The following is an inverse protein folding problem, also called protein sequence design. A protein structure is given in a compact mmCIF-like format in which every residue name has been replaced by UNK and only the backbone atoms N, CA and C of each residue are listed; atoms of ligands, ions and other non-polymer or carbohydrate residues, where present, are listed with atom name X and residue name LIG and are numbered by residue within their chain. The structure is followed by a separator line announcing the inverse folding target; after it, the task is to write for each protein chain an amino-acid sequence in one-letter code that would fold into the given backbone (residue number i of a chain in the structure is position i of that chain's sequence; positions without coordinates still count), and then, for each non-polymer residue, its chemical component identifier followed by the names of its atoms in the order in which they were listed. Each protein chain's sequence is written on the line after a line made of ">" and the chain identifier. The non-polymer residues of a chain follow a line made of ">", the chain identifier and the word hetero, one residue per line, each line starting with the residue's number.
data_IF_761929959937
#
_entry.id   IF_761929959937
#
_cell.length_a   1.000
_cell.length_b   1.000
_cell.length_c   1.000
_cell.angle_alpha   90.00
_cell.angle_beta   90.00
_cell.angle_gamma   90.00
#
_symmetry.space_group_name_H-M   'P 1'
#
loop_
_entity.id
_entity.type
_entity.pdbx_description
1 polymer ?
#
# COMPACT_ATOMS: atom_id res chain seq x y z
N UNK A 1 -10.33 3.72 5.69
CA UNK A 1 -9.13 4.30 5.21
C UNK A 1 -8.67 3.65 4.30
N UNK A 2 -8.01 3.80 3.85
CA UNK A 2 -7.03 2.72 2.11
C UNK A 2 -6.21 1.96 3.05
N UNK A 3 -6.46 1.00 2.90
CA UNK A 3 -5.39 0.07 3.64
C UNK A 3 -4.16 -0.29 2.20
N UNK A 4 -3.35 0.30 2.71
CA UNK A 4 -1.74 -0.46 1.79
C UNK A 4 -1.48 -1.46 2.10
N UNK A 5 -1.07 -2.00 0.83
CA UNK A 5 -0.34 -3.72 0.77
C UNK A 5 1.16 -3.71 0.13
N UNK A 6 1.29 -2.42 0.44
CA UNK A 6 3.31 -2.45 0.33
C UNK A 6 4.04 -1.65 1.54
N UNK A 7 5.49 -2.01 1.41
CA UNK A 7 6.02 -1.34 2.29
C UNK A 7 6.16 0.02 2.23
N UNK A 8 6.46 0.99 3.15
CA UNK A 8 6.46 2.42 3.29
C UNK A 8 7.54 2.78 2.99
N UNK A 9 8.82 1.74 3.26
CA UNK A 9 10.39 2.46 3.11
C UNK A 9 10.66 1.33 1.38
N UNK A 10 10.69 0.29 1.47
CA UNK A 10 11.08 -0.38 0.11
C UNK A 10 10.11 -0.87 -1.01
N UNK A 11 9.14 -0.47 -0.62
CA UNK A 11 7.73 -0.08 -1.53
C UNK A 11 7.28 -1.44 -2.00
N UNK A 12 8.43 -2.73 -1.79
CA UNK A 12 7.45 -3.99 -1.53
C UNK A 12 5.91 -4.00 -1.37
N UNK A 13 5.63 -4.98 -2.44
CA UNK A 13 4.37 -5.80 -2.08
C UNK A 13 3.65 -6.75 -1.51
N UNK A 14 3.03 -6.95 -0.81
CA UNK A 14 2.47 -8.57 -0.31
C UNK A 14 2.41 -9.26 -1.44
N UNK A 15 1.28 -8.58 -2.20
CA UNK A 15 0.95 -9.14 -3.80
C UNK A 15 2.30 -9.96 -3.99
N UNK A 16 2.97 -9.27 -4.45
CA UNK A 16 4.09 -10.02 -4.90
C UNK A 16 5.08 -10.92 -4.70
N UNK A 17 5.25 -10.85 -2.97
CA UNK A 17 6.34 -11.36 -1.79
C UNK A 17 5.08 -12.33 -0.89
N UNK A 18 4.67 -13.56 -1.25
CA UNK A 18 4.07 -14.59 -0.22
C UNK A 18 5.09 -14.85 0.79
N UNK A 19 4.23 -14.89 2.28
CA UNK A 19 5.31 -14.48 3.18
C UNK A 19 5.51 -13.12 3.81
N UNK A 20 5.65 -12.15 3.14
CA UNK A 20 5.98 -10.78 3.20
C UNK A 20 4.84 -10.58 4.61
N UNK A 21 5.23 -9.82 5.65
CA UNK A 21 4.07 -9.51 6.54
C UNK A 21 4.13 -8.17 6.53
N UNK A 22 3.40 -7.05 6.92
CA UNK A 22 3.41 -5.60 7.09
C UNK A 22 2.81 -5.45 8.85
N UNK A 23 3.49 -4.64 9.45
CA UNK A 23 3.36 -4.00 10.69
C UNK A 23 3.31 -2.89 10.64
N UNK A 24 2.20 -2.15 11.86
CA UNK A 24 2.09 -0.79 11.61
C UNK A 24 2.63 0.05 12.51
N UNK A 25 3.11 1.26 12.51
CA UNK A 25 4.02 1.97 13.61
C UNK A 25 3.53 1.70 14.70
N UNK A 26 4.57 1.73 15.50
CA UNK A 26 4.26 1.59 17.16
C UNK A 26 3.24 3.45 17.97
N UNK A 27 2.45 2.81 18.74
CA UNK A 27 1.88 4.01 19.73
C UNK A 27 2.56 4.94 19.83
N UNK A 28 3.52 3.97 21.00
CA UNK A 28 4.55 4.86 21.58
C UNK A 28 5.49 5.95 20.74
N UNK A 29 4.89 6.96 21.08
CA UNK A 29 6.06 8.09 20.17
C UNK A 29 7.62 7.77 20.52
N UNK A 30 8.16 7.67 21.04
CA UNK A 30 9.67 7.14 21.62
C UNK A 30 10.17 6.07 20.69
N UNK A 31 9.38 5.23 20.64
CA UNK A 31 9.62 3.77 19.21
C UNK A 31 9.61 4.07 18.23
N UNK A 32 8.53 5.01 18.16
CA UNK A 32 7.54 5.54 16.72
C UNK A 32 9.03 6.12 15.97
N UNK A 33 9.21 7.40 16.87
CA UNK A 33 9.97 8.05 16.11
C UNK A 33 11.50 7.70 15.75
N UNK A 34 12.11 6.66 16.51
CA UNK A 34 13.33 5.46 16.70
C UNK A 34 12.97 4.77 14.94
N UNK A 35 11.60 4.52 14.79
CA UNK A 35 11.03 3.55 13.26
C UNK A 35 11.31 4.98 12.34
N UNK A 36 10.93 5.95 12.55
CA UNK A 36 11.26 7.23 11.55
C UNK A 36 13.28 7.59 11.26
N UNK A 37 13.28 7.85 12.10
CA UNK A 37 14.97 7.82 12.15
C UNK A 37 15.77 6.96 11.06
N UNK A 38 15.40 5.60 11.85
CA UNK A 38 16.43 4.15 10.88
C UNK A 38 15.45 3.91 9.21
N UNK A 39 14.12 4.96 9.10
CA UNK A 39 13.91 4.31 7.94
C UNK A 39 14.15 6.08 7.20
N UNK A 40 14.38 6.71 7.21
CA UNK A 40 15.01 8.18 7.28
C UNK A 40 13.72 9.05 6.26
N UNK A 41 12.58 9.25 7.81
CA UNK A 41 11.63 9.65 6.99
C UNK A 41 11.57 11.05 8.12
N UNK A 42 10.58 11.50 8.01
CA UNK A 42 9.80 12.49 9.14
C UNK A 42 8.66 12.04 9.66
N UNK A 43 8.28 12.30 10.73
CA UNK A 43 6.38 11.80 10.79
C UNK A 43 5.38 12.35 10.25
N UNK A 44 5.60 13.72 10.16
CA UNK A 44 4.45 14.74 8.98
C UNK A 44 4.69 14.28 7.70
N UNK A 45 5.55 13.18 7.17
CA UNK A 45 5.43 12.50 6.02
C UNK A 45 4.63 11.65 5.12
N UNK A 46 3.76 10.88 6.87
CA UNK A 46 3.44 9.31 6.75
C UNK A 46 2.58 9.43 7.42
N UNK A 47 1.50 8.83 6.76
CA UNK A 47 -0.08 8.37 6.93
C UNK A 47 0.47 7.51 7.96
N UNK A 48 -0.65 7.39 8.86
CA UNK A 48 -0.83 6.11 10.12
C UNK A 48 -1.14 4.85 9.73
N UNK A 49 -2.21 4.94 8.47
CA UNK A 49 -2.10 3.61 7.56
C UNK A 49 -0.83 3.34 7.16
N UNK A 50 -0.06 3.38 7.03
CA UNK A 50 1.22 2.85 6.27
C UNK A 50 2.02 2.27 7.11
N UNK A 51 2.75 1.06 7.11
CA UNK A 51 3.29 -0.16 7.46
C UNK A 51 4.75 -0.36 6.61
N UNK A 52 5.41 -1.33 7.58
CA UNK A 52 7.03 -1.73 7.56
C UNK A 52 7.02 -2.94 7.26
N UNK A 53 7.60 -3.32 6.16
CA UNK A 53 7.58 -5.00 6.00
C UNK A 53 8.37 -5.98 6.76
N UNK A 54 8.42 -6.78 7.62
CA UNK A 54 9.08 -7.63 8.05
C UNK A 54 10.49 -8.11 7.45
N UNK A 55 11.24 -7.36 6.82
CA UNK A 55 12.37 -7.61 5.79
C UNK A 55 13.42 -6.15 6.31
N UNK A 56 12.80 -5.28 7.26
CA UNK A 56 13.46 -4.63 7.90
C UNK A 56 13.87 -4.88 9.26
N UNK A 57 13.16 -6.03 10.08
CA UNK A 57 13.80 -6.53 11.25
C UNK A 57 14.16 -8.00 11.44
N UNK A 58 14.96 -8.33 12.16
CA UNK A 58 15.84 -9.79 12.86
C UNK A 58 14.57 -10.63 12.91
N UNK A 59 14.89 -11.89 12.71
CA UNK A 59 13.92 -12.72 12.87
C UNK A 59 13.70 -12.71 14.35
N UNK A 60 14.52 -12.26 15.31
CA UNK A 60 14.49 -12.44 16.35
C UNK A 60 13.42 -11.24 17.49
N UNK A 61 12.97 -10.47 16.37
CA UNK A 61 12.30 -8.98 16.65
C UNK A 61 10.83 -9.47 16.67
N UNK A 62 10.34 -10.89 16.04
CA UNK A 62 9.26 -11.15 16.25
C UNK A 62 8.70 -12.24 17.06
N UNK A 63 7.90 -12.08 17.47
CA UNK A 63 6.84 -13.34 18.49
C UNK A 63 6.23 -13.64 17.65
N UNK A 64 5.49 -15.05 18.39
CA UNK A 64 4.61 -15.91 18.15
C UNK A 64 4.34 -16.67 16.91
N UNK A 65 4.19 -17.91 16.98
CA UNK A 65 4.50 -18.55 15.65
C UNK A 65 3.11 -18.61 14.88
N UNK A 66 1.98 -17.88 14.35
CA UNK A 66 0.89 -18.09 13.83
C UNK A 66 0.86 -16.67 12.98
N UNK A 67 0.87 -15.32 13.75
CA UNK A 67 0.84 -13.83 13.72
C UNK A 67 2.11 -13.56 14.44
N UNK A 68 3.27 -13.03 13.05
CA UNK A 68 4.14 -12.55 13.75
C UNK A 68 3.93 -11.18 14.36
N UNK A 69 4.10 -11.00 15.47
CA UNK A 69 3.62 -9.78 16.26
C UNK A 69 5.25 -9.31 16.41
N UNK A 70 5.64 -7.76 16.42
CA UNK A 70 6.93 -7.37 16.30
C UNK A 70 6.95 -6.90 18.04
N UNK A 71 8.09 -7.36 18.51
CA UNK A 71 8.65 -6.98 20.16
C UNK A 71 8.12 -5.83 20.65
N UNK A 72 8.36 -5.39 21.63
CA UNK A 72 7.94 -3.97 21.90
C UNK A 72 9.33 -3.82 21.85
N UNK A 73 9.73 -2.34 21.69
CA UNK A 73 10.49 -1.84 21.91
C UNK A 73 11.89 -2.11 20.71
N UNK A 74 11.30 -3.62 19.20
CA UNK A 74 11.99 -3.75 18.26
C UNK A 74 11.71 -2.29 17.24
N UNK A 75 12.90 -2.16 16.79
CA UNK A 75 13.34 -0.98 15.89
C UNK A 75 13.97 -1.68 14.58
N UNK A 76 13.81 -0.72 13.59
CA UNK A 76 14.04 -1.69 11.99
C UNK A 76 15.61 -1.72 11.94
N UNK A 77 16.01 -2.14 12.15
CA UNK A 77 17.62 -2.48 12.30
C UNK A 77 18.32 -2.79 10.65
N UNK A 78 17.23 -3.68 9.87
CA UNK A 78 18.03 -4.27 8.48
C UNK A 78 17.92 -2.92 7.50
N UNK A 79 18.85 -1.73 7.03
CA UNK A 79 18.92 -1.30 5.66
C UNK A 79 19.10 -2.29 4.60
N UNK A 80 18.10 -3.14 4.25
CA UNK A 80 18.35 -3.88 3.45
C UNK A 80 19.07 -3.26 1.87
N UNK A 81 20.49 -3.63 2.05
CA UNK A 81 21.10 -4.09 0.77
C UNK A 81 20.96 -5.27 0.12
N UNK A 82 20.21 -4.55 -1.24
CA UNK A 82 19.99 -5.76 -2.31
C UNK A 82 19.10 -6.74 -2.26
N UNK A 83 17.91 -6.23 -2.91
CA UNK A 83 16.64 -7.51 -3.47
C UNK A 83 16.90 -7.90 -4.47
N UNK A 84 18.04 -8.62 -5.10
CA UNK A 84 18.19 -9.27 -5.93
C UNK A 84 17.91 -10.53 -5.72
N UNK A 85 16.93 -11.46 -4.95
CA UNK A 85 16.94 -12.76 -4.90
C UNK A 85 15.25 -13.23 -4.75
N UNK A 86 14.53 -12.11 -5.08
CA UNK A 86 13.00 -12.75 -5.36
C UNK A 86 12.53 -12.93 -6.87
N UNK A 87 13.27 -14.08 -7.37
CA UNK A 87 13.29 -14.44 -8.50
C UNK A 87 12.16 -14.66 -9.17
N UNK A 88 11.68 -14.02 -9.94
CA UNK A 88 10.62 -14.22 -10.88
C UNK A 88 10.62 -15.79 -11.67
N UNK A 89 9.37 -16.58 -10.29
CA UNK A 89 8.44 -17.47 -10.67
C UNK A 89 7.13 -16.72 -11.77
N UNK A 90 7.68 -16.64 -13.27
CA UNK A 90 6.60 -16.38 -14.28
C UNK A 90 5.32 -17.09 -13.72
N UNK A 91 4.60 -16.79 -13.14
CA UNK A 91 3.14 -17.31 -13.69
C UNK A 91 2.13 -16.98 -14.94
N UNK A 92 2.67 -17.36 -16.01
CA UNK A 92 1.47 -16.89 -16.97
C UNK A 92 0.50 -17.51 -16.70
N UNK A 93 -0.20 -15.77 -16.90
CA UNK A 93 -2.11 -15.50 -16.40
C UNK A 93 -2.41 -16.43 -18.11
N UNK A 94 -2.69 -17.49 -17.68
CA UNK A 94 -3.86 -17.90 -18.83
C UNK A 94 -4.99 -17.46 -17.86
N UNK A 95 -6.21 -16.73 -18.69
CA UNK A 95 -7.71 -16.48 -18.46
C UNK A 95 -8.05 -16.46 -19.48
N UNK A 96 -8.57 -16.86 -20.11
CA UNK A 96 -9.45 -16.98 -21.67
C UNK A 96 -10.57 -16.10 -21.20
N UNK A 97 -11.74 -15.24 -21.42
CA UNK A 97 -12.81 -14.47 -21.51
C UNK A 97 -13.71 -15.90 -21.39
N UNK A 98 -14.28 -15.80 -20.40
CA UNK A 98 -15.89 -16.38 -20.57
C UNK A 98 -16.96 -15.67 -20.94
N UNK A 99 -17.94 -16.11 -22.02
CA UNK A 99 -18.54 -15.12 -22.76
C UNK A 99 -20.54 -14.94 -21.44
N UNK A 100 -20.90 -13.90 -21.50
CA UNK A 100 -22.16 -13.49 -20.96
C UNK A 100 -23.51 -13.83 -21.42
N UNK A 101 -24.64 -14.39 -20.89
CA UNK A 101 -25.80 -15.06 -21.06
C UNK A 101 -26.40 -13.84 -20.92
N UNK A 102 -27.36 -13.79 -22.07
CA UNK A 102 -28.72 -12.17 -22.32
C UNK A 102 -29.79 -12.47 -21.23
N UNK A 103 -30.14 -11.70 -20.73
CA UNK A 103 -31.26 -11.73 -19.95
C UNK A 103 -32.87 -11.48 -20.58
N UNK A 104 -33.81 -12.65 -20.89
CA UNK A 104 -34.85 -12.91 -20.59
C UNK A 104 -36.08 -11.47 -19.57
N UNK A 105 -36.88 -10.86 -20.43
CA UNK A 105 -37.89 -10.48 -19.70
C UNK A 105 -39.19 -11.67 -18.67
N UNK A 106 -39.54 -11.37 -17.67
CA UNK A 106 -40.82 -10.58 -17.92
C UNK A 106 -41.83 -9.31 -17.09
N UNK A 107 -42.36 -9.08 -17.49
CA UNK A 107 -44.06 -8.90 -17.57
C UNK A 107 -44.50 -8.72 -15.43
N UNK A 108 -45.04 -8.21 -15.56
CA UNK A 108 -45.69 -7.34 -14.50
C UNK A 108 -46.78 -7.95 -13.54
N UNK A 109 -47.08 -7.71 -12.36
CA UNK A 109 -48.09 -7.71 -11.64
C UNK A 109 -47.77 -6.82 -10.22
N UNK A 110 -48.49 -6.22 -9.63
CA UNK A 110 -48.58 -4.90 -8.87
C UNK A 110 -49.71 -5.56 -7.83
N UNK A 111 -48.68 -5.37 -6.40
CA UNK A 111 -49.78 -4.26 -5.34
C UNK A 111 -49.12 -4.31 -3.60
N UNK A 112 -49.27 -2.90 -3.40
CA UNK A 112 -48.89 -2.57 -1.79
C UNK A 112 -48.78 -3.63 -0.75
N UNK A 113 -47.48 -3.43 0.26
CA UNK A 113 -48.14 -2.66 1.57
C UNK A 113 -46.66 -2.13 2.12
N UNK A 114 -46.94 -1.69 2.82
CA UNK A 114 -45.86 -0.89 4.07
C UNK A 114 -44.25 -0.76 4.68
N UNK A 115 -44.38 0.84 4.63
CA UNK A 115 -43.19 1.09 5.44
C UNK A 115 -41.74 0.80 5.82
N UNK A 116 -41.13 1.57 5.33
CA UNK A 116 -39.66 2.02 6.16
C UNK A 116 -38.92 2.76 5.30
N UNK A 117 -38.91 4.08 4.60
CA UNK A 117 -38.05 5.41 4.46
C UNK A 117 -36.58 5.05 5.15
N UNK A 118 -36.22 3.75 4.28
CA UNK A 118 -34.47 3.36 4.41
C UNK A 118 -33.76 4.55 3.84
N UNK A 119 -33.60 5.39 4.36
CA UNK A 119 -32.80 6.69 3.72
C UNK A 119 -31.55 5.57 3.62
N UNK A 120 -30.87 5.13 2.21
CA UNK A 120 -29.76 4.83 1.89
C UNK A 120 -28.94 5.72 1.55
N UNK A 121 -28.17 5.47 2.83
CA UNK A 121 -27.06 6.11 3.03
C UNK A 121 -26.23 6.32 1.50
N UNK A 122 -25.55 7.17 1.12
CA UNK A 122 -24.69 6.87 -0.57
C UNK A 122 -23.66 6.12 -0.14
N UNK A 123 -23.89 4.86 -0.93
CA UNK A 123 -22.50 3.90 -1.14
C UNK A 123 -21.29 4.76 -1.32
N UNK A 124 -20.48 5.22 -0.82
CA UNK A 124 -19.37 6.20 -0.51
C UNK A 124 -18.52 5.48 -1.91
N UNK A 125 -18.59 6.06 -3.02
CA UNK A 125 -17.61 5.81 -4.29
C UNK A 125 -16.18 5.81 -3.60
N UNK A 126 -15.54 4.77 -3.28
CA UNK A 126 -14.29 5.10 -2.76
C UNK A 126 -13.19 4.88 -3.91
N UNK A 127 -13.63 5.79 -5.04
CA UNK A 127 -12.59 5.58 -6.11
C UNK A 127 -11.54 6.22 -5.91
N UNK A 128 -10.50 5.74 -5.83
CA UNK A 128 -9.35 6.29 -5.57
C UNK A 128 -9.10 7.29 -6.57
N UNK A 129 -8.91 9.04 -6.18
CA UNK A 129 -8.24 9.93 -6.98
C UNK A 129 -6.89 9.70 -7.18
N UNK A 130 -6.43 9.08 -8.76
CA UNK A 130 -5.33 8.41 -9.00
C UNK A 130 -4.80 8.85 -10.27
N UNK A 131 -5.57 9.99 -10.89
CA UNK A 131 -5.14 10.32 -11.93
C UNK A 131 -5.13 11.67 -12.17
N UNK A 132 -4.44 12.56 -13.08
CA UNK A 132 -4.68 13.78 -13.57
C UNK A 132 -5.81 14.18 -13.82
N UNK A 133 -6.51 14.68 -13.33
CA UNK A 133 -7.97 15.44 -12.97
C UNK A 133 -9.19 15.29 -12.18
N UNK A 134 -8.56 13.83 -11.50
CA UNK A 134 -9.51 13.29 -10.70
C UNK A 134 -10.05 14.01 -9.25
N UNK A 135 -8.74 15.31 -8.54
CA UNK A 135 -9.12 16.24 -8.09
C UNK A 135 -9.83 17.36 -8.09
N UNK A 136 -10.75 17.56 -8.04
CA UNK A 136 -11.90 18.66 -8.51
C UNK A 136 -11.86 19.98 -7.32
N UNK A 137 -12.77 20.98 -7.49
CA UNK A 137 -12.68 22.32 -7.00
C UNK A 137 -13.22 21.93 -5.62
N UNK A 138 -14.49 20.62 -5.25
CA UNK A 138 -15.27 20.56 -4.06
C UNK A 138 -14.14 19.71 -3.01
N UNK A 139 -13.09 19.03 -3.40
CA UNK A 139 -12.09 18.13 -2.67
C UNK A 139 -11.11 19.34 -2.11
N UNK A 140 -11.04 20.48 -2.68
CA UNK A 140 -10.39 21.39 -2.20
C UNK A 140 -11.35 22.49 -1.03
N UNK A 141 -12.46 22.38 -1.16
CA UNK A 141 -13.46 23.43 -0.89
C UNK A 141 -13.91 23.82 0.72
N UNK A 142 -12.32 22.76 1.34
CA UNK A 142 -12.25 23.08 2.94
C UNK A 142 -10.90 23.23 3.72
N UNK A 143 -10.35 23.57 4.26
CA UNK A 143 -9.04 23.65 4.51
C UNK A 143 -8.39 22.31 5.20
N UNK A 144 -9.30 21.56 5.93
CA UNK A 144 -8.94 20.27 6.22
C UNK A 144 -8.98 19.38 4.90
N UNK A 145 -9.79 19.54 4.02
CA UNK A 145 -9.80 18.56 2.65
C UNK A 145 -9.12 19.33 1.84
N UNK A 146 -8.49 20.12 1.49
CA UNK A 146 -7.18 21.08 0.90
C UNK A 146 -6.06 20.11 1.54
N UNK A 147 -5.77 20.52 2.89
CA UNK A 147 -4.39 19.86 3.59
C UNK A 147 -4.29 18.73 3.76
N UNK A 148 -5.34 17.49 3.54
CA UNK A 148 -5.17 16.13 3.20
C UNK A 148 -4.95 16.06 1.42
N UNK A 149 -5.34 16.55 0.76
CA UNK A 149 -5.37 16.62 -0.37
C UNK A 149 -3.86 17.00 -0.94
N UNK A 150 -3.31 17.83 -0.49
CA UNK A 150 -1.58 18.16 -0.36
C UNK A 150 -0.54 17.35 0.53
N UNK A 151 -1.42 16.92 1.21
CA UNK A 151 -0.31 15.77 2.05
C UNK A 151 -0.52 14.32 1.64
N UNK A 152 -1.40 13.89 0.21
CA UNK A 152 -1.34 13.17 -0.48
C UNK A 152 -0.42 13.46 -1.56
N UNK A 153 -0.73 14.50 -2.27
CA UNK A 153 0.28 14.78 -3.77
C UNK A 153 1.44 14.61 -2.96
N UNK A 154 2.02 15.06 -2.14
CA UNK A 154 3.39 15.51 -1.64
C UNK A 154 3.86 14.16 -1.04
N UNK A 155 2.78 13.14 -0.91
CA UNK A 155 3.72 11.80 -0.31
C UNK A 155 3.98 11.20 -1.65
N UNK A 156 2.97 11.21 -2.64
CA UNK A 156 2.91 10.89 -4.57
C UNK A 156 4.50 10.95 -4.55
N UNK A 157 4.59 12.38 -4.50
CA UNK A 157 5.82 12.75 -5.30
C UNK A 157 7.29 11.83 -4.46
N UNK A 158 6.83 11.93 -3.23
CA UNK A 158 8.08 11.88 -2.33
C UNK A 158 8.44 10.22 -2.63
N UNK A 159 6.92 9.40 -3.20
CA UNK A 159 7.18 7.87 -3.25
C UNK A 159 7.90 7.66 -4.60
N UNK A 160 7.34 8.34 -5.43
CA UNK A 160 7.68 8.11 -6.71
C UNK A 160 8.91 8.74 -7.07
N UNK A 161 9.44 9.47 -6.33
CA UNK A 161 11.29 9.77 -6.40
C UNK A 161 12.15 8.38 -5.37
N UNK A 162 11.34 8.15 -4.71
CA UNK A 162 11.80 6.78 -4.46
C UNK A 162 12.10 5.37 -4.72
N UNK A 163 10.57 5.89 -5.31
CA UNK A 163 10.66 4.58 -6.01
C UNK A 163 11.62 4.57 -7.61
N UNK A 164 12.14 5.51 -7.83
CA UNK A 164 12.98 5.71 -9.38
C UNK A 164 14.52 5.89 -8.63
N UNK A 165 15.05 5.66 -7.56
CA UNK A 165 16.17 5.90 -6.74
C UNK A 165 16.03 4.26 -6.68
N UNK A 166 14.87 3.45 -6.19
CA UNK A 166 15.35 2.00 -6.15
C UNK A 166 15.50 1.36 -7.36
N UNK A 167 14.74 1.95 -8.53
CA UNK A 167 15.08 0.82 -9.85
C UNK A 167 16.25 1.29 -10.18
N UNK A 168 16.87 2.59 -10.47
CA UNK A 168 18.48 3.05 -10.55
C UNK A 168 19.48 2.46 -10.29
N UNK A 169 18.65 2.15 -8.54
CA UNK A 169 20.11 1.00 -8.00
C UNK A 169 19.84 0.16 -8.44
N UNK A 170 19.46 -0.85 -8.48
CA UNK A 170 18.15 -2.22 -9.23
C UNK A 170 19.33 -1.71 -10.96
N UNK A 171 19.08 -1.51 -11.98
CA UNK A 171 19.66 -1.00 -12.89
C UNK A 171 21.43 -1.38 -12.65
N UNK A 172 21.52 -0.25 -11.69
CA UNK A 172 23.54 -0.35 -11.46
C UNK A 172 23.70 -2.05 -10.83
N UNK A 173 23.42 -2.49 -10.32
CA UNK A 173 23.69 -3.95 -9.62
C UNK A 173 23.72 -4.93 -10.74
N UNK A 174 22.72 -4.85 -11.53
CA UNK A 174 22.15 -5.70 -12.85
C UNK A 174 23.35 -5.34 -13.71
N UNK A 175 23.82 -4.12 -13.91
CA UNK A 175 24.80 -3.85 -14.73
C UNK A 175 26.12 -4.19 -14.68
N UNK A 176 26.32 -3.71 -13.10
CA UNK A 176 27.42 -4.60 -12.69
C UNK A 176 27.77 -6.17 -12.23
N UNK A 177 26.74 -7.14 -12.22
CA UNK A 177 26.63 -8.14 -12.65
C UNK A 177 27.17 -8.70 -13.90
N UNK A 178 26.49 -7.96 -14.76
CA UNK A 178 26.46 -8.05 -16.33
C UNK A 178 28.06 -7.92 -16.51
N UNK A 179 28.33 -6.97 -16.09
CA UNK A 179 29.92 -7.00 -16.51
C UNK A 179 31.19 -7.48 -15.82
N UNK A 180 31.33 -8.41 -14.76
CA UNK A 180 31.21 -9.43 -14.42
C UNK A 180 31.43 -10.05 -15.38
N UNK A 181 30.60 -11.07 -15.69
CA UNK A 181 30.22 -12.32 -16.44
C UNK A 181 31.30 -12.71 -17.79
N UNK A 182 31.48 -11.20 -17.77
CA UNK A 182 32.48 -10.73 -19.41
C UNK A 182 33.73 -10.36 -19.14
#
# INVERSE_FOLDING_TARGET
>A
MNNYIACVFCLISVKLNPGLTLHVFPKDPVIRLKWFEACKYNESDIFSNRKLCSFHFYHYCFTGQRKKCIKRGAIPTLHMKNYDTCTKKSFKRKHSPIPMPEPSTPVSISNESHDLKVFDTPKRKNKRKSFIGDIKSPDLATPKRAKKQFLNAKWHVMFQRRYIKMLNKTIRHLRKKYWRLY
#
